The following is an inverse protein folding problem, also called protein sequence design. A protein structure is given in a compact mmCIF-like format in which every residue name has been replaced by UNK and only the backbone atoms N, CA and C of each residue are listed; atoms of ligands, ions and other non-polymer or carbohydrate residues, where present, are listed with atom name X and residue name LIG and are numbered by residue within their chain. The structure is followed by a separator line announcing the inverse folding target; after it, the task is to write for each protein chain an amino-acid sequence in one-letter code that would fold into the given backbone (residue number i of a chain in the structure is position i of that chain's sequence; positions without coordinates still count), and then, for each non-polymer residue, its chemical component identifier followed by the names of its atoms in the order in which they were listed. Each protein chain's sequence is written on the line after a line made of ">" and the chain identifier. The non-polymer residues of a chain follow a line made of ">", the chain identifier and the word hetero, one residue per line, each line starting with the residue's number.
data_IF_516794043313
#
_entry.id   IF_516794043313
#
_cell.length_a   1.000
_cell.length_b   1.000
_cell.length_c   1.000
_cell.angle_alpha   90.00
_cell.angle_beta   90.00
_cell.angle_gamma   90.00
#
_symmetry.space_group_name_H-M   'P 1'
#
loop_
_entity.id
_entity.type
_entity.pdbx_description
1 polymer ?
#
# COMPACT_ATOMS: atom_id res chain seq x y z
N UNK A 1 -4.52 3.96 -11.15
CA UNK A 1 -4.65 2.82 -10.26
C UNK A 1 -3.07 2.81 -9.56
N UNK A 2 -3.34 2.87 -8.25
CA UNK A 2 -2.01 2.32 -7.56
C UNK A 2 -1.98 0.92 -6.78
N UNK A 3 -1.76 0.12 -7.25
CA UNK A 3 -1.99 -1.23 -7.26
C UNK A 3 -1.03 -2.03 -6.44
N UNK A 4 0.41 -1.63 -7.29
CA UNK A 4 1.61 -2.41 -6.89
C UNK A 4 1.77 -2.23 -5.43
N UNK A 5 2.58 -3.71 -5.07
CA UNK A 5 3.07 -3.85 -3.15
C UNK A 5 3.34 -5.01 -2.91
N UNK A 6 4.02 -4.84 -1.91
CA UNK A 6 4.73 -5.73 -1.47
C UNK A 6 4.37 -5.98 -0.13
N UNK A 7 4.06 -7.04 0.42
CA UNK A 7 3.47 -7.88 2.14
C UNK A 7 4.96 -8.32 3.02
N UNK A 8 5.09 -8.34 4.40
CA UNK A 8 5.95 -8.87 4.98
C UNK A 8 7.09 -9.52 4.60
N UNK A 9 7.85 -8.64 3.73
CA UNK A 9 8.98 -8.97 3.26
C UNK A 9 10.24 -8.54 4.30
N UNK A 10 11.22 -9.38 4.32
CA UNK A 10 12.45 -9.01 4.73
C UNK A 10 13.10 -7.45 4.88
N UNK A 11 13.41 -7.43 6.44
CA UNK A 11 14.22 -5.88 6.97
C UNK A 11 14.77 -5.47 5.33
N UNK A 12 14.78 -4.40 5.43
CA UNK A 12 16.05 -3.86 3.74
C UNK A 12 15.44 -2.79 3.52
N UNK A 13 16.45 -1.58 2.44
CA UNK A 13 16.04 -0.71 1.71
C UNK A 13 15.77 -1.34 0.17
N UNK A 14 14.97 0.17 -0.12
CA UNK A 14 14.92 0.11 -1.77
C UNK A 14 16.09 1.01 -2.16
N UNK A 15 16.08 1.32 -3.66
CA UNK A 15 17.64 1.45 -4.14
C UNK A 15 17.77 3.57 -4.09
N UNK A 16 16.85 4.03 -3.66
CA UNK A 16 16.73 5.43 -2.93
C UNK A 16 16.98 5.27 -1.32
N UNK A 17 17.41 4.31 -0.94
CA UNK A 17 17.25 4.10 0.66
C UNK A 17 16.38 4.30 1.75
N UNK A 18 15.06 3.92 1.20
CA UNK A 18 13.33 3.98 1.63
C UNK A 18 13.55 2.44 2.27
N UNK A 19 12.72 2.40 3.34
CA UNK A 19 12.16 1.15 4.06
C UNK A 19 11.92 0.08 2.44
N UNK A 20 12.16 -0.70 2.35
CA UNK A 20 11.24 -1.47 1.79
C UNK A 20 9.82 -1.56 0.92
N UNK A 21 8.75 -1.89 2.04
CA UNK A 21 7.61 -1.97 2.07
C UNK A 21 6.87 -0.22 2.25
N UNK A 22 7.74 0.72 2.88
CA UNK A 22 7.40 2.09 2.63
C UNK A 22 7.45 2.75 1.54
N UNK A 23 8.76 1.80 0.85
CA UNK A 23 9.03 2.80 -0.22
C UNK A 23 8.91 2.70 -1.38
N UNK A 24 8.56 0.81 -1.53
CA UNK A 24 7.52 0.13 -2.79
C UNK A 24 5.63 0.67 -2.73
N UNK A 25 5.48 0.67 -1.51
CA UNK A 25 4.23 0.27 -1.47
C UNK A 25 3.39 1.74 -1.36
N UNK A 26 4.67 3.02 -1.14
CA UNK A 26 3.65 4.68 -0.59
C UNK A 26 4.45 4.99 -1.89
N UNK A 27 6.19 5.47 -1.52
CA UNK A 27 6.57 6.70 -1.73
C UNK A 27 6.51 6.64 -3.16
N UNK A 28 7.31 5.47 -4.23
CA UNK A 28 6.74 4.84 -5.71
C UNK A 28 5.71 5.67 -6.28
N UNK A 29 4.22 5.03 -5.10
CA UNK A 29 3.28 5.41 -5.81
C UNK A 29 3.05 7.54 -5.37
N UNK A 30 3.26 7.89 -4.18
CA UNK A 30 2.99 9.41 -4.32
C UNK A 30 3.99 10.13 -5.50
N UNK A 31 5.11 9.60 -5.22
CA UNK A 31 5.98 10.17 -6.41
C UNK A 31 5.33 9.94 -8.01
N UNK A 32 5.08 9.07 -8.29
CA UNK A 32 4.14 8.28 -9.41
C UNK A 32 3.13 9.34 -9.41
N UNK A 33 2.31 9.21 -8.83
CA UNK A 33 1.51 10.53 -9.12
C UNK A 33 1.67 11.85 -9.01
N UNK A 34 2.98 12.00 -8.25
CA UNK A 34 3.12 13.61 -8.36
C UNK A 34 3.42 13.88 -9.77
N UNK A 35 4.36 12.91 -10.55
CA UNK A 35 4.88 13.41 -11.98
C UNK A 35 3.60 13.42 -12.74
N UNK A 36 2.25 13.01 -12.53
CA UNK A 36 0.99 12.55 -13.32
C UNK A 36 0.41 13.85 -13.14
N UNK A 37 0.67 14.55 -12.00
CA UNK A 37 -0.33 15.68 -11.88
C UNK A 37 -0.70 16.46 -13.20
N UNK A 38 0.25 16.88 -13.82
CA UNK A 38 -0.51 18.03 -14.89
C UNK A 38 -0.99 17.07 -15.73
N UNK A 39 -0.73 15.99 -16.76
CA UNK A 39 -1.88 15.42 -17.40
C UNK A 39 -3.05 14.84 -16.55
N UNK A 40 -2.88 14.67 -15.13
CA UNK A 40 -4.24 14.75 -14.76
C UNK A 40 -5.19 16.07 -14.43
N UNK A 41 -4.50 16.68 -14.35
CA UNK A 41 -4.86 18.51 -14.31
C UNK A 41 -5.76 18.60 -15.63
N UNK A 42 -4.84 18.61 -16.55
CA UNK A 42 -5.26 18.89 -18.37
C UNK A 42 -6.48 17.98 -18.82
N UNK A 43 -6.87 16.88 -17.91
CA UNK A 43 -7.58 15.68 -18.42
C UNK A 43 -9.03 16.32 -17.96
N UNK A 44 -8.75 16.09 -16.20
CA UNK A 44 -9.79 17.08 -15.63
C UNK A 44 -10.09 17.99 -16.10
N UNK A 45 -10.05 19.11 -16.88
CA UNK A 45 -10.28 20.40 -17.14
C UNK A 45 -10.51 20.21 -18.91
N UNK A 46 -10.59 18.35 -19.32
CA UNK A 46 -11.76 18.22 -20.74
C UNK A 46 -13.30 18.09 -20.20
N UNK A 47 -14.31 18.37 -21.47
CA UNK A 47 -15.51 18.43 -21.18
C UNK A 47 -15.71 16.67 -20.41
N UNK A 48 -16.61 17.16 -19.17
CA UNK A 48 -17.28 15.57 -19.13
C UNK A 48 -16.27 14.31 -18.77
N UNK A 49 -15.06 14.62 -18.33
CA UNK A 49 -13.71 13.74 -17.51
C UNK A 49 -14.21 13.04 -16.47
N UNK A 50 -14.14 12.48 -15.77
CA UNK A 50 -13.94 11.89 -14.40
C UNK A 50 -12.54 11.10 -14.24
N UNK A 51 -11.73 11.98 -13.70
CA UNK A 51 -10.02 11.24 -12.76
C UNK A 51 -10.38 11.06 -11.84
N UNK A 52 -9.50 9.89 -11.83
CA UNK A 52 -9.90 9.07 -10.63
C UNK A 52 -8.53 8.60 -10.47
N UNK A 53 -8.49 8.90 -9.15
CA UNK A 53 -6.81 8.25 -8.47
C UNK A 53 -6.78 7.59 -7.31
N UNK A 54 -7.41 5.54 -7.74
CA UNK A 54 -7.47 5.02 -6.42
C UNK A 54 -6.52 4.31 -5.99
N UNK A 55 -5.64 4.21 -4.49
CA UNK A 55 -4.68 3.82 -4.09
C UNK A 55 -5.16 2.40 -3.44
N UNK A 56 -4.43 1.08 -3.69
CA UNK A 56 -4.85 -0.02 -2.90
C UNK A 56 -4.06 0.17 -1.09
N UNK A 57 -4.60 0.08 -0.10
CA UNK A 57 -4.42 -0.16 0.75
C UNK A 57 -4.53 -1.32 1.61
N UNK A 58 -5.07 -1.48 3.19
CA UNK A 58 -4.93 -3.43 3.45
C UNK A 58 -5.90 -2.85 4.67
N UNK A 59 -6.51 -4.25 5.17
CA UNK A 59 -6.79 -3.99 6.70
C UNK A 59 -5.41 -4.44 7.64
N UNK A 60 -4.35 -4.39 6.50
CA UNK A 60 -2.96 -4.83 7.41
C UNK A 60 -2.23 -3.12 8.48
N UNK A 61 -3.07 -1.87 7.91
CA UNK A 61 -2.96 -0.75 8.48
C UNK A 61 -3.24 -0.97 10.14
N UNK A 62 -4.21 -1.81 10.62
CA UNK A 62 -4.08 -2.01 12.35
C UNK A 62 -2.64 -2.04 12.84
N UNK A 63 -1.54 -2.88 11.64
CA UNK A 63 -0.41 -3.33 12.41
C UNK A 63 0.86 -1.73 12.32
N UNK A 64 0.08 -0.97 11.75
CA UNK A 64 0.89 -0.01 12.06
C UNK A 64 1.55 0.50 13.92
N UNK A 65 2.27 1.30 13.78
CA UNK A 65 2.85 1.79 15.10
C UNK A 65 1.33 2.69 15.75
N UNK A 66 1.12 2.90 16.79
CA UNK A 66 0.18 3.31 17.70
C UNK A 66 0.64 5.30 17.12
N UNK A 67 1.50 5.58 17.28
CA UNK A 67 2.27 6.98 17.25
C UNK A 67 2.10 6.99 15.47
N UNK A 68 1.14 6.30 15.22
CA UNK A 68 0.83 6.40 13.62
C UNK A 68 2.15 5.99 12.25
N UNK A 69 2.93 7.00 11.24
CA UNK A 69 3.81 6.93 10.61
C UNK A 69 5.21 7.21 11.18
N UNK A 70 6.17 6.78 11.66
CA UNK A 70 7.48 6.87 12.34
C UNK A 70 8.35 7.30 11.24
N UNK A 71 8.18 8.28 11.14
CA UNK A 71 9.10 9.25 9.90
C UNK A 71 10.62 8.82 10.57
N UNK A 72 11.31 8.92 11.30
CA UNK A 72 12.70 8.38 11.70
C UNK A 72 13.17 7.05 11.08
N UNK A 73 11.97 6.25 11.29
CA UNK A 73 12.05 5.09 10.44
C UNK A 73 12.20 4.71 9.27
N UNK A 74 11.78 5.95 8.29
CA UNK A 74 11.44 5.59 6.97
C UNK A 74 12.57 5.23 6.01
N UNK A 75 14.19 5.37 6.67
CA UNK A 75 15.19 5.38 5.61
C UNK A 75 15.97 4.77 6.71
N UNK A 76 15.73 4.03 7.66
CA UNK A 76 16.22 2.90 7.79
C UNK A 76 15.79 1.19 6.96
N UNK A 77 15.98 0.16 7.77
CA UNK A 77 15.58 -1.22 7.85
C UNK A 77 14.22 -1.41 8.38
N UNK A 78 13.81 -0.31 9.40
CA UNK A 78 12.84 -0.79 10.77
C UNK A 78 12.62 -1.84 11.23
N UNK A 79 13.89 -2.74 11.25
CA UNK A 79 13.96 -4.10 11.51
C UNK A 79 12.99 -4.59 12.88
N UNK A 80 13.07 -3.64 13.83
CA UNK A 80 12.07 -3.43 15.43
C UNK A 80 10.75 -3.31 15.03
N UNK A 81 10.22 -3.21 13.71
CA UNK A 81 8.62 -2.45 13.65
C UNK A 81 8.28 -4.06 13.07
N UNK A 82 9.18 -5.38 13.20
CA UNK A 82 8.44 -6.32 12.30
C UNK A 82 8.07 -6.01 11.15
N UNK A 83 8.26 -6.90 10.18
CA UNK A 83 7.35 -7.09 8.86
C UNK A 83 6.12 -6.79 8.83
N UNK A 84 5.20 -6.82 9.28
CA UNK A 84 4.02 -6.76 9.50
C UNK A 84 4.06 -5.12 9.61
N UNK A 85 4.91 -4.74 11.25
CA UNK A 85 4.91 -3.15 11.24
C UNK A 85 4.98 -2.53 10.07
N UNK A 86 6.02 -2.87 9.33
CA UNK A 86 6.71 -1.64 8.25
C UNK A 86 5.67 -1.58 7.00
N UNK A 87 4.99 -3.06 6.96
CA UNK A 87 4.09 -3.24 5.86
C UNK A 87 2.57 -2.17 6.41
N UNK A 88 2.44 -2.66 7.75
CA UNK A 88 0.94 -1.54 8.50
C UNK A 88 1.37 -0.07 7.82
N UNK A 89 2.62 0.60 8.13
CA UNK A 89 2.79 1.66 8.38
C UNK A 89 2.93 2.18 7.00
N UNK A 90 3.17 1.49 5.93
CA UNK A 90 2.80 1.72 4.34
C UNK A 90 1.52 2.02 3.90
N UNK A 91 0.66 1.02 4.31
CA UNK A 91 -0.83 0.84 4.23
C UNK A 91 -1.51 2.50 4.87
N UNK A 92 -1.09 2.59 6.39
CA UNK A 92 -1.98 3.27 6.78
C UNK A 92 -1.10 5.01 6.26
N UNK A 93 -0.33 4.95 5.83
CA UNK A 93 0.58 6.20 4.85
C UNK A 93 -1.04 6.44 3.85
N UNK A 94 -0.71 5.23 2.81
CA UNK A 94 -1.46 5.51 1.93
C UNK A 94 -3.03 6.04 2.00
N UNK A 95 -3.80 5.59 3.17
CA UNK A 95 -5.13 6.20 3.41
C UNK A 95 -4.65 7.41 3.75
N UNK A 96 -3.89 8.08 4.65
CA UNK A 96 -3.72 9.34 5.91
C UNK A 96 -3.19 10.32 3.97
N UNK A 97 -2.84 9.30 3.33
CA UNK A 97 -2.54 9.96 1.61
C UNK A 97 -3.19 10.70 1.03
N UNK A 98 -3.57 9.63 0.81
CA UNK A 98 -5.61 10.03 0.18
C UNK A 98 -6.08 10.74 0.07
N UNK A 99 -6.60 10.82 1.52
CA UNK A 99 -7.35 12.04 2.50
C UNK A 99 -6.88 12.77 2.31
N UNK A 100 -5.88 13.26 2.42
CA UNK A 100 -4.89 14.87 2.32
C UNK A 100 -5.16 15.19 0.66
N UNK A 101 -4.65 14.23 -0.37
CA UNK A 101 -4.58 14.43 -1.29
C UNK A 101 -6.27 14.91 -2.11
N UNK A 102 -7.23 14.01 -1.16
CA UNK A 102 -8.85 14.47 -1.79
C UNK A 102 -9.38 15.53 -1.22
N UNK A 103 -8.52 16.14 -0.25
CA UNK A 103 -8.74 17.44 0.14
C UNK A 103 -8.28 18.55 -0.72
N UNK A 104 -7.18 18.31 -1.64
CA UNK A 104 -5.98 19.14 -1.99
C UNK A 104 -6.57 19.39 -3.51
N UNK A 105 -7.28 18.38 -4.30
CA UNK A 105 -7.41 18.14 -5.73
C UNK A 105 -8.73 18.41 -5.57
N UNK A 106 -9.78 18.90 -5.40
CA UNK A 106 -11.37 18.51 -5.35
C UNK A 106 -12.34 18.54 -6.43
N UNK A 107 -11.11 18.72 -7.96
CA UNK A 107 -11.04 18.21 -9.20
C UNK A 107 -11.17 16.43 -9.77
N UNK A 108 -10.68 15.74 -8.53
CA UNK A 108 -10.38 14.63 -8.92
C UNK A 108 -11.06 13.76 -7.63
N UNK A 109 -11.47 12.54 -8.08
CA UNK A 109 -12.07 11.59 -7.26
C UNK A 109 -10.68 10.61 -6.58
N UNK A 110 -10.39 10.31 -5.20
CA UNK A 110 -9.26 10.08 -4.60
C UNK A 110 -9.52 9.35 -3.54
N UNK A 111 -9.85 7.82 -4.02
CA UNK A 111 -9.98 6.91 -2.98
C UNK A 111 -8.66 5.77 -2.61
N UNK A 112 -8.88 5.26 -1.40
CA UNK A 112 -8.26 3.86 -1.13
C UNK A 112 -9.07 3.30 -0.44
N UNK A 113 -8.66 1.98 -1.32
CA UNK A 113 -9.85 0.77 -1.03
C UNK A 113 -8.88 -0.02 0.01
N UNK A 114 -9.46 -1.23 0.28
CA UNK A 114 -8.86 -2.34 0.60
C UNK A 114 -9.65 -3.53 0.28
N UNK A 115 -9.10 -4.53 -1.31
CA UNK A 115 -9.68 -5.55 -1.86
C UNK A 115 -10.25 -6.85 -0.79
N UNK A 116 -10.50 -6.98 0.46
CA UNK A 116 -11.02 -7.80 1.42
C UNK A 116 -9.18 -8.51 2.04
N UNK A 117 -9.55 -9.62 2.09
CA UNK A 117 -8.62 -10.93 2.14
C UNK A 117 -8.69 -11.55 1.17
N UNK A 118 -7.79 -11.44 0.21
CA UNK A 118 -7.72 -12.04 -1.29
C UNK A 118 -6.25 -12.96 -1.24
N UNK A 119 -6.44 -14.08 -2.05
CA UNK A 119 -5.38 -15.00 -2.57
C UNK A 119 -4.50 -14.51 -3.14
N UNK A 120 -3.40 -13.35 -2.87
CA UNK A 120 -2.59 -13.15 -4.11
C UNK A 120 -0.96 -13.75 -3.53
N UNK A 121 -0.69 -13.77 -4.75
CA UNK A 121 0.91 -14.39 -4.07
C UNK A 121 1.80 -13.54 -3.37
N UNK A 122 1.23 -12.41 -2.76
CA UNK A 122 2.14 -11.67 -1.35
C UNK A 122 2.19 -12.62 -0.10
N UNK A 123 0.94 -13.49 -0.32
CA UNK A 123 0.70 -14.15 1.16
C UNK A 123 2.15 -15.32 0.71
N UNK A 124 2.68 -15.95 -0.52
CA UNK A 124 3.62 -16.97 -0.81
C UNK A 124 5.17 -16.24 -0.64
N UNK A 125 4.87 -14.55 -1.37
CA UNK A 125 6.35 -14.58 -0.95
C UNK A 125 6.48 -12.55 0.22
N UNK A 126 6.02 -13.23 1.28
CA UNK A 126 5.84 -12.73 2.73
C UNK A 126 7.16 -13.33 3.77
N UNK A 127 7.84 -13.21 2.80
CA UNK A 127 9.38 -14.55 3.45
C UNK A 127 9.94 -14.07 4.47
N UNK A 128 9.23 -12.54 4.86
CA UNK A 128 9.65 -12.09 6.96
C UNK A 128 8.75 -11.89 7.42
N UNK A 129 8.02 -13.25 7.43
CA UNK A 129 6.91 -13.69 8.47
C UNK A 129 8.05 -14.68 9.24
N UNK A 130 7.71 -15.56 10.47
CA UNK A 130 7.65 -16.13 11.23
C UNK A 130 7.45 -17.27 10.61
N UNK A 131 8.13 -18.84 10.22
CA UNK A 131 7.56 -19.51 9.76
C UNK A 131 6.72 -20.26 10.22
N UNK A 132 6.38 -20.07 11.28
CA UNK A 132 5.38 -20.72 11.74
C UNK A 132 3.95 -19.86 11.06
N UNK A 133 3.90 -19.02 11.31
CA UNK A 133 2.91 -18.05 10.64
C UNK A 133 2.86 -18.40 8.92
N UNK A 134 4.19 -18.73 8.33
CA UNK A 134 3.72 -19.20 7.06
C UNK A 134 3.24 -20.48 6.51
N UNK A 135 3.35 -21.47 7.53
CA UNK A 135 2.80 -22.65 7.57
C UNK A 135 1.18 -22.29 7.93
N UNK A 136 0.91 -22.13 8.65
CA UNK A 136 -0.51 -21.82 8.80
C UNK A 136 -1.13 -21.30 7.88
N UNK A 137 -0.94 -19.90 7.38
CA UNK A 137 -1.32 -19.13 6.25
C UNK A 137 -1.60 -19.95 4.84
N UNK A 138 -0.70 -20.78 4.55
CA UNK A 138 -0.83 -22.04 3.45
C UNK A 138 -1.66 -22.89 3.72
N UNK A 139 -2.27 -23.28 4.94
CA UNK A 139 -3.63 -24.00 5.66
C UNK A 139 -4.50 -22.96 5.07
N UNK A 140 -4.57 -22.05 5.96
CA UNK A 140 -5.64 -20.78 5.52
C UNK A 140 -6.24 -20.39 4.19
N UNK A 141 -5.45 -20.13 3.38
CA UNK A 141 -5.38 -19.94 1.81
C UNK A 141 -6.10 -21.13 1.36
N UNK A 142 -6.60 -22.02 2.04
CA UNK A 142 -7.82 -23.09 1.16
C UNK A 142 -9.05 -22.37 1.03
N UNK A 143 -9.24 -21.31 2.11
CA UNK A 143 -10.45 -20.60 2.39
C UNK A 143 -10.76 -19.21 2.25
N UNK A 144 -9.55 -18.63 1.41
CA UNK A 144 -9.92 -17.24 1.14
C UNK A 144 -9.99 -16.96 -0.33
N UNK A 145 -10.94 -15.56 -0.86
CA UNK A 145 -11.29 -15.44 -1.94
C UNK A 145 -10.63 -15.43 -3.06
N UNK A 146 -10.37 -16.03 -4.06
CA UNK A 146 -9.87 -16.31 -5.23
C UNK A 146 -9.66 -14.43 -5.99
N UNK A 147 -8.50 -14.37 -6.59
CA UNK A 147 -8.38 -13.11 -6.95
C UNK A 147 -8.96 -12.29 -7.82
N UNK A 148 -9.65 -13.44 -8.90
CA UNK A 148 -10.63 -12.72 -10.02
C UNK A 148 -11.67 -12.27 -9.43
N UNK A 149 -12.13 -12.57 -7.59
CA UNK A 149 -12.85 -12.09 -7.41
C UNK A 149 -12.50 -11.17 -6.24
N UNK A 150 -11.31 -11.02 -5.80
CA UNK A 150 -11.02 -9.73 -5.40
C UNK A 150 -10.87 -8.36 -6.22
N UNK A 151 -10.58 -8.87 -7.33
CA UNK A 151 -10.48 -7.30 -8.16
C UNK A 151 -11.72 -7.11 -8.29
N UNK A 152 -13.02 -7.24 -8.23
CA UNK A 152 -14.30 -6.34 -8.33
C UNK A 152 -15.04 -5.92 -6.84
N UNK A 153 -13.87 -5.89 -6.20
CA UNK A 153 -14.43 -5.18 -4.19
C UNK A 153 -13.46 -4.28 -4.43
#
# INVERSE_FOLDING_TARGET
>A
MLNAGIMAAPPGLTSDGYELQFGTNYIGHALFTKLLLHVLEKTAAMPDADVRIVSLSSHGHVYAPKEGVLFDTLCTDAESLGAYGRYGQSKLAIILWTRQMARKYLQFTLASIHPGVVRTNLMNNATGSPWVIRVLGKVANKVVTPVDQGVRN
#
